data_IF_143234184010
#
_entry.id   IF_143234184010
#
_cell.length_a   1.000
_cell.length_b   1.000
_cell.length_c   1.000
_cell.angle_alpha   90.00
_cell.angle_beta   90.00
_cell.angle_gamma   90.00
#
_symmetry.space_group_name_H-M   'P 1'
#
loop_
_entity.id
_entity.type
_entity.pdbx_description
1 polymer ?
#
# COMPACT_ATOMS: atom_id res chain seq x y z
N UNK A 1 -2.07 14.57 -5.90
CA UNK A 1 -1.91 13.09 -6.20
C UNK A 1 -3.49 12.29 -6.09
N UNK A 2 -3.22 10.83 -6.94
CA UNK A 2 -5.01 10.36 -6.36
C UNK A 2 -4.61 8.86 -5.95
N UNK A 3 -4.58 9.03 -5.23
CA UNK A 3 -3.98 6.88 -4.04
C UNK A 3 -5.48 6.71 -4.32
N UNK A 4 -5.24 5.35 -5.30
CA UNK A 4 -6.21 4.25 -5.54
C UNK A 4 -5.76 3.01 -4.52
N UNK A 5 -6.22 2.81 -3.57
CA UNK A 5 -6.40 1.15 -3.15
C UNK A 5 -7.10 0.50 -3.64
N UNK A 6 -6.54 -1.03 -3.62
CA UNK A 6 -7.44 -1.91 -4.48
C UNK A 6 -6.84 -3.15 -3.55
N UNK A 7 -7.58 -4.29 -3.86
CA UNK A 7 -7.32 -5.36 -3.46
C UNK A 7 -6.73 -6.37 -4.67
N UNK A 8 -5.19 -6.53 -4.83
CA UNK A 8 -4.24 -6.83 -5.56
C UNK A 8 -4.54 -8.22 -6.51
N UNK A 9 -5.50 -8.97 -5.92
CA UNK A 9 -6.21 -9.74 -6.85
C UNK A 9 -7.42 -9.71 -7.70
N UNK A 10 -8.31 -9.21 -6.78
CA UNK A 10 -9.82 -8.51 -7.25
C UNK A 10 -9.59 -7.26 -8.26
N UNK A 11 -8.86 -6.45 -7.87
CA UNK A 11 -8.73 -4.91 -8.12
C UNK A 11 -9.79 -4.18 -7.56
N UNK A 12 -11.16 -4.62 -7.12
CA UNK A 12 -11.87 -4.13 -6.04
C UNK A 12 -11.45 -2.97 -5.18
N UNK A 13 -11.98 -1.91 -4.93
CA UNK A 13 -11.45 -1.25 -4.66
C UNK A 13 -11.37 -1.02 -2.92
N UNK A 14 -10.83 -0.46 -2.29
CA UNK A 14 -10.58 -1.43 -0.39
C UNK A 14 -11.10 0.47 0.02
N UNK A 15 -11.61 0.37 0.61
CA UNK A 15 -11.99 1.67 1.74
C UNK A 15 -11.65 1.50 3.19
N UNK A 16 -10.73 2.52 3.86
CA UNK A 16 -10.44 2.77 5.55
C UNK A 16 -9.13 2.41 5.56
N UNK A 17 -8.43 2.18 4.40
CA UNK A 17 -6.72 2.36 4.44
C UNK A 17 -6.50 3.60 4.73
N UNK A 18 -5.07 3.65 5.69
CA UNK A 18 -4.71 4.81 5.82
C UNK A 18 -3.13 4.63 6.20
N UNK A 19 -2.71 5.94 5.43
CA UNK A 19 -1.53 6.38 4.82
C UNK A 19 -1.25 8.07 5.71
N UNK A 20 0.61 8.09 5.70
CA UNK A 20 0.55 9.14 5.83
C UNK A 20 1.29 9.73 4.34
N UNK A 21 1.48 10.95 3.81
CA UNK A 21 2.52 11.41 3.22
C UNK A 21 3.55 12.66 3.32
N UNK A 22 4.83 12.15 3.44
CA UNK A 22 6.08 12.39 3.69
C UNK A 22 6.32 13.32 2.29
N UNK A 23 7.57 14.27 2.66
CA UNK A 23 8.26 15.16 1.72
C UNK A 23 9.52 14.72 1.58
N UNK A 24 9.98 15.05 1.03
CA UNK A 24 11.20 14.64 0.28
C UNK A 24 12.24 14.24 1.36
N UNK A 25 12.16 14.75 2.24
CA UNK A 25 13.19 14.46 3.56
C UNK A 25 12.18 13.44 4.48
N UNK A 26 11.16 12.73 4.36
CA UNK A 26 10.69 11.60 4.93
C UNK A 26 10.24 12.13 6.41
N UNK A 27 9.76 13.54 6.07
CA UNK A 27 8.60 14.36 7.24
C UNK A 27 7.55 13.88 6.74
N UNK A 28 6.61 14.01 7.98
CA UNK A 28 5.48 13.39 7.53
C UNK A 28 4.57 15.38 7.38
N UNK A 29 4.46 14.91 6.05
CA UNK A 29 3.32 16.81 5.93
C UNK A 29 1.93 16.33 6.47
N UNK A 30 1.54 15.16 5.64
CA UNK A 30 -0.11 14.67 6.18
C UNK A 30 -0.03 13.19 6.92
N UNK A 31 -1.36 13.17 7.57
CA UNK A 31 -1.00 11.93 8.51
C UNK A 31 -2.80 11.75 8.28
N UNK A 32 -3.07 10.40 9.09
CA UNK A 32 -4.44 10.19 8.76
C UNK A 32 -5.07 9.72 7.19
N UNK A 33 -4.43 10.12 6.57
CA UNK A 33 -5.40 9.94 5.03
C UNK A 33 -6.24 8.52 4.94
N UNK A 34 -7.44 8.68 4.65
CA UNK A 34 -7.91 7.15 4.98
C UNK A 34 -8.47 7.57 3.42
N UNK A 35 -8.65 6.09 2.66
CA UNK A 35 -9.78 5.72 1.28
C UNK A 35 -10.80 5.68 1.73
N UNK A 36 -11.61 6.58 0.94
CA UNK A 36 -13.21 6.39 1.24
C UNK A 36 -13.84 4.90 -0.04
N UNK A 37 -15.03 4.90 -0.07
CA UNK A 37 -15.64 4.05 -0.58
C UNK A 37 -14.97 3.26 -1.81
N UNK A 38 -14.70 4.49 -2.48
CA UNK A 38 -13.73 4.44 -3.65
C UNK A 38 -12.65 3.65 -3.60
N UNK A 39 -12.05 3.35 -2.68
CA UNK A 39 -10.91 3.23 -2.39
C UNK A 39 -9.85 4.43 -2.72
N UNK A 40 -9.99 5.66 -2.52
CA UNK A 40 -9.05 6.81 -3.04
C UNK A 40 -9.17 8.07 -2.26
N UNK A 41 -7.64 8.60 -1.72
CA UNK A 41 -7.10 9.60 -1.37
C UNK A 41 -6.91 10.41 -2.33
N UNK A 42 -7.41 11.68 -2.14
CA UNK A 42 -6.90 12.80 -2.91
C UNK A 42 -6.41 13.93 -2.63
N UNK A 43 -5.27 14.66 -2.98
CA UNK A 43 -4.35 15.68 -2.54
C UNK A 43 -4.24 16.22 -3.19
N UNK A 44 -4.58 17.85 -3.02
CA UNK A 44 -4.34 18.83 -3.65
C UNK A 44 -3.13 19.87 -3.74
N UNK A 45 -2.85 20.32 -4.58
CA UNK A 45 -2.56 21.75 -4.63
C UNK A 45 -0.78 21.35 -3.87
N UNK A 46 -0.45 20.29 -4.23
CA UNK A 46 0.79 19.91 -3.81
C UNK A 46 2.10 20.44 -4.33
N UNK A 47 2.87 21.21 -4.01
CA UNK A 47 4.19 21.35 -5.04
C UNK A 47 4.56 20.38 -5.61
N UNK A 48 5.10 21.03 -6.71
CA UNK A 48 6.03 19.49 -7.49
C UNK A 48 6.92 19.27 -6.82
N UNK A 49 7.51 18.30 -6.85
CA UNK A 49 9.05 17.30 -6.12
C UNK A 49 8.20 16.02 -5.84
N UNK A 50 8.98 15.85 -5.13
CA UNK A 50 9.45 14.07 -5.00
C UNK A 50 8.81 13.97 -3.23
N UNK A 51 7.96 12.93 -2.92
CA UNK A 51 7.19 12.75 -1.72
C UNK A 51 6.82 11.17 -1.65
N UNK A 52 6.64 10.80 -0.79
CA UNK A 52 6.68 9.22 0.24
C UNK A 52 5.34 9.21 0.16
N UNK A 53 4.67 7.83 0.40
CA UNK A 53 3.96 7.37 0.76
C UNK A 53 3.74 6.34 1.90
N UNK A 54 3.24 6.33 2.74
CA UNK A 54 3.41 5.49 3.82
C UNK A 54 2.06 5.45 4.50
N UNK A 55 1.63 3.86 3.98
CA UNK A 55 0.86 2.91 4.57
C UNK A 55 1.12 2.73 6.20
N UNK A 56 0.09 2.96 7.13
CA UNK A 56 -0.41 2.67 8.38
C UNK A 56 -1.04 2.08 8.81
N UNK A 57 -1.91 1.34 8.06
CA UNK A 57 -3.20 0.83 8.68
C UNK A 57 -3.93 0.33 7.23
N UNK A 58 -3.68 -1.26 6.90
CA UNK A 58 -4.43 -2.00 5.95
C UNK A 58 -5.76 -1.67 6.25
N UNK A 59 -6.74 -1.91 5.71
CA UNK A 59 -8.05 -2.36 5.92
C UNK A 59 -8.21 -3.64 6.74
N UNK A 60 -9.11 -4.14 7.54
CA UNK A 60 -8.98 -5.01 8.40
C UNK A 60 -9.56 -6.41 7.36
N UNK A 61 -8.38 -7.69 7.84
CA UNK A 61 -8.17 -8.28 6.59
C UNK A 61 -7.66 -8.80 5.71
N UNK A 62 -6.88 -7.68 5.79
CA UNK A 62 -5.90 -7.68 4.73
C UNK A 62 -3.95 -7.31 5.42
N UNK A 63 -3.42 -7.31 4.79
CA UNK A 63 -1.92 -7.19 4.74
C UNK A 63 -1.60 -5.78 4.60
N UNK A 64 -0.59 -5.25 5.52
CA UNK A 64 -0.14 -3.86 4.89
C UNK A 64 1.25 -3.54 3.52
N UNK A 65 1.02 -2.88 3.00
CA UNK A 65 2.00 -2.65 2.14
C UNK A 65 2.91 -2.02 3.01
N UNK A 66 4.58 -2.69 2.80
CA UNK A 66 5.48 -2.28 3.88
C UNK A 66 6.42 -1.41 2.79
N UNK A 67 6.96 -0.54 3.48
CA UNK A 67 7.66 0.30 3.03
C UNK A 67 7.53 1.74 2.41
N UNK A 68 8.02 2.29 2.24
CA UNK A 68 7.77 3.58 1.27
C UNK A 68 7.33 3.86 -0.09
N UNK A 69 6.87 4.65 -0.49
CA UNK A 69 6.16 4.59 -2.34
C UNK A 69 6.85 5.65 -2.62
N UNK A 70 7.54 5.97 -3.34
CA UNK A 70 8.43 7.16 -4.17
C UNK A 70 7.00 7.75 -5.02
N UNK A 71 6.74 8.87 -4.70
CA UNK A 71 5.76 9.69 -5.56
C UNK A 71 5.97 10.54 -5.94
N UNK A 72 6.10 11.37 -7.42
CA UNK A 72 7.00 12.47 -7.60
C UNK A 72 5.81 13.24 -8.22
N UNK A 73 5.53 14.50 -7.76
CA UNK A 73 4.36 15.22 -8.38
C UNK A 73 5.17 16.57 -9.53
N UNK A 74 4.59 16.70 -10.36
CA UNK A 74 4.72 17.58 -11.79
C UNK A 74 4.00 18.61 -12.34
N UNK A 75 4.18 19.65 -12.45
CA UNK A 75 3.51 20.52 -12.62
C UNK A 75 2.45 20.41 -13.79
N UNK A 76 1.16 20.68 -13.35
CA UNK A 76 -0.07 20.70 -13.99
C UNK A 76 -0.30 19.16 -15.08
N UNK A 77 0.10 18.24 -13.58
CA UNK A 77 0.11 16.59 -14.04
C UNK A 77 -0.59 16.04 -12.87
N UNK A 78 -1.80 15.10 -13.27
CA UNK A 78 -2.06 14.30 -12.39
C UNK A 78 -1.19 13.49 -12.16
N UNK A 79 -0.91 12.59 -11.02
CA UNK A 79 -0.22 11.91 -10.38
C UNK A 79 -1.36 10.39 -9.90
N UNK A 80 -1.48 9.38 -10.42
CA UNK A 80 -2.28 8.52 -10.02
C UNK A 80 -1.27 7.31 -9.66
N UNK A 81 -1.28 6.85 -7.69
CA UNK A 81 -0.57 5.80 -7.24
C UNK A 81 -1.66 4.75 -6.92
N UNK A 82 -1.25 3.35 -7.61
CA UNK A 82 -2.14 2.25 -7.29
C UNK A 82 -1.54 1.68 -6.08
N UNK A 83 -2.18 1.10 -5.48
CA UNK A 83 -1.63 0.14 -3.72
C UNK A 83 -2.09 -0.60 -3.62
N UNK A 84 -1.80 -1.74 -3.79
CA UNK A 84 -2.40 -3.32 -3.91
C UNK A 84 -2.34 -3.60 -2.06
N UNK A 85 -3.24 -4.82 -1.53
CA UNK A 85 -3.34 -5.08 -0.28
C UNK A 85 -3.73 -6.54 -1.16
N UNK A 86 -3.57 -7.48 0.13
CA UNK A 86 -3.84 -8.52 -0.21
C UNK A 86 -4.68 -9.18 0.79
N UNK A 87 -5.29 -9.92 0.57
CA UNK A 87 -6.42 -10.56 1.95
C UNK A 87 -5.43 -11.69 2.81
N UNK A 88 -5.62 -11.72 4.43
CA UNK A 88 -4.89 -12.27 5.12
C UNK A 88 -4.74 -14.05 5.06
N UNK A 89 -5.79 -14.24 4.19
CA UNK A 89 -5.80 -15.92 3.87
C UNK A 89 -5.09 -15.84 2.92
N UNK A 90 -4.52 -15.42 2.15
CA UNK A 90 -3.89 -15.29 0.98
C UNK A 90 -2.48 -15.02 1.16
N UNK A 91 -1.42 -16.30 0.40
CA UNK A 91 0.07 -16.09 0.42
C UNK A 91 0.04 -14.31 -0.32
N UNK A 92 1.13 -13.83 1.14
CA UNK A 92 1.48 -12.46 0.51
C UNK A 92 2.70 -12.73 -0.20
N UNK A 93 2.56 -11.73 -2.25
CA UNK A 93 3.50 -11.77 -2.79
C UNK A 93 4.93 -11.01 -1.99
N UNK A 94 6.09 -12.01 -2.07
CA UNK A 94 7.16 -11.47 -1.67
C UNK A 94 8.42 -11.08 -3.15
N UNK A 95 8.85 -9.86 -2.46
CA UNK A 95 10.23 -10.11 -3.27
C UNK A 95 11.33 -10.33 -2.76
N UNK A 96 11.55 -11.68 -1.79
CA UNK A 96 12.73 -12.19 -1.42
C UNK A 96 12.57 -13.43 -2.50
N UNK A 97 13.36 -13.43 -3.39
CA UNK A 97 13.44 -14.84 -4.14
C UNK A 97 13.47 -15.89 -3.45
N UNK A 98 14.10 -16.26 -2.20
CA UNK A 98 14.46 -17.31 -1.50
C UNK A 98 13.03 -17.91 -1.04
N UNK A 99 12.37 -17.03 -0.69
CA UNK A 99 10.53 -17.67 -0.44
C UNK A 99 9.83 -18.57 -1.71
N UNK A 100 10.19 -19.32 -1.39
CA UNK A 100 9.50 -20.71 -2.21
C UNK A 100 8.26 -21.37 -2.00
N UNK A 101 8.24 -21.73 -1.65
CA UNK A 101 7.59 -22.30 -1.54
C UNK A 101 7.44 -23.37 -1.23
N UNK A 102 7.74 -23.65 -0.14
CA UNK A 102 8.02 -24.00 -0.40
C UNK A 102 7.06 -24.46 0.49
N UNK A 103 6.76 -24.52 1.26
CA UNK A 103 6.86 -25.35 1.37
C UNK A 103 5.79 -25.19 1.39
N UNK A 104 5.81 -25.47 1.56
CA UNK A 104 5.10 -25.77 1.72
C UNK A 104 4.42 -26.42 2.45
N UNK A 105 3.99 -26.85 3.14
CA UNK A 105 4.05 -26.45 2.99
C UNK A 105 3.18 -26.66 4.56
N UNK A 106 3.17 -26.99 4.78
CA UNK A 106 3.23 -26.92 4.52
C UNK A 106 3.08 -26.85 6.00
N UNK A 107 2.66 -26.57 5.54
CA UNK A 107 2.76 -26.26 6.15
C UNK A 107 2.79 -26.06 6.42
N UNK A 108 2.47 -26.33 6.90
CA UNK A 108 2.91 -25.98 6.26
C UNK A 108 2.70 -25.12 7.15
N UNK A 109 2.69 -25.13 7.61
CA UNK A 109 2.78 -25.00 7.61
C UNK A 109 2.81 -24.60 7.96
N UNK A 110 3.34 -24.36 8.42
CA UNK A 110 3.70 -23.81 8.78
C UNK A 110 3.29 -23.39 9.12
N UNK A 111 3.43 -23.46 8.81
CA UNK A 111 3.23 -22.87 9.25
C UNK A 111 3.60 -21.92 9.37
N UNK A 112 3.47 -21.77 9.64
CA UNK A 112 3.54 -21.67 9.16
C UNK A 112 3.84 -21.15 9.54
N UNK A 113 3.68 -20.76 9.82
CA UNK A 113 3.99 -20.49 9.23
C UNK A 113 4.06 -20.11 9.50
N UNK A 114 3.59 -20.21 10.23
CA UNK A 114 4.16 -19.92 10.00
C UNK A 114 4.32 -19.49 10.97
N UNK A 115 4.34 -19.82 10.78
CA UNK A 115 4.49 -20.41 10.19
C UNK A 115 4.92 -19.58 11.04
#
# INVERSE_FOLDING_TARGET
IEVQKQDGNTKLPLKNAKFNLLDENKQILYSELTTNEQGIIELKHLLPGNYYLEETKAPVGYYGYEGLIKVEVKLNEKTIVKVDNYEEQEEKPSNDPLEEKEISVGEKKLPKTGF
#
